data_IF_403916665540
#
_entry.id   IF_403916665540
#
_cell.length_a   1.000
_cell.length_b   1.000
_cell.length_c   1.000
_cell.angle_alpha   90.00
_cell.angle_beta   90.00
_cell.angle_gamma   90.00
#
_symmetry.space_group_name_H-M   'P 1'
#
loop_
_entity.id
_entity.type
_entity.pdbx_description
1 polymer ?
#
# COMPACT_ATOMS: atom_id res chain seq x y z
N UNK A 1 -1.98 2.19 7.57
CA UNK A 1 -2.93 3.10 7.19
C UNK A 1 -3.87 3.84 8.02
N UNK A 2 -4.05 3.08 8.84
CA UNK A 2 -5.20 3.53 10.09
C UNK A 2 -6.95 3.17 9.45
N UNK A 3 -7.00 2.04 8.45
CA UNK A 3 -8.48 1.70 8.19
C UNK A 3 -8.70 0.71 8.59
N UNK A 4 -9.91 -0.26 9.12
CA UNK A 4 -10.41 -1.54 9.30
C UNK A 4 -10.18 -2.09 8.19
N UNK A 5 -11.03 -3.47 7.82
CA UNK A 5 -11.15 -3.75 6.31
C UNK A 5 -12.41 -3.53 6.68
N UNK A 6 -13.61 -3.61 7.35
CA UNK A 6 -14.87 -2.92 7.57
C UNK A 6 -14.88 -1.76 6.45
N UNK A 7 -14.23 -0.10 7.29
CA UNK A 7 -14.06 1.11 6.53
C UNK A 7 -13.67 0.79 4.96
N UNK A 8 -12.52 -0.27 4.51
CA UNK A 8 -12.25 -0.18 3.15
C UNK A 8 -12.99 -0.89 2.53
N UNK A 9 -14.43 -1.49 3.14
CA UNK A 9 -15.64 -2.46 1.87
C UNK A 9 -16.43 -1.38 2.13
N UNK A 10 -16.47 -0.32 3.46
CA UNK A 10 -17.90 0.59 3.07
C UNK A 10 -17.85 1.09 1.99
N UNK A 11 -18.89 2.41 1.46
CA UNK A 11 -19.06 2.84 0.68
C UNK A 11 -19.05 4.31 1.06
N UNK A 12 -18.67 4.57 1.54
CA UNK A 12 -18.42 5.84 2.73
C UNK A 12 -17.30 6.65 2.05
N UNK A 13 -17.82 8.20 2.02
CA UNK A 13 -16.66 8.54 0.95
C UNK A 13 -15.09 8.75 2.16
N UNK A 14 -13.91 8.60 1.39
CA UNK A 14 -12.63 8.67 1.91
C UNK A 14 -12.65 9.87 2.80
N UNK A 15 -13.33 11.22 2.79
CA UNK A 15 -13.10 12.14 3.21
C UNK A 15 -13.43 12.04 4.67
N UNK A 16 -14.58 11.23 4.87
CA UNK A 16 -15.50 11.17 5.93
C UNK A 16 -14.87 9.81 7.30
N UNK A 17 -14.16 8.71 6.42
CA UNK A 17 -13.06 8.00 7.25
C UNK A 17 -11.56 8.28 7.82
N UNK A 18 -11.39 9.61 6.92
CA UNK A 18 -10.49 10.06 7.06
C UNK A 18 -10.66 10.89 8.84
N UNK A 19 -11.37 11.30 9.29
CA UNK A 19 -11.82 12.37 10.37
C UNK A 19 -12.17 11.33 11.68
N UNK A 20 -12.45 10.01 11.40
CA UNK A 20 -11.81 8.97 12.17
C UNK A 20 -10.52 8.84 12.47
N UNK A 21 -10.09 9.10 13.27
CA UNK A 21 -8.49 8.80 13.99
C UNK A 21 -8.15 7.48 15.08
N UNK A 22 -9.54 6.72 15.22
CA UNK A 22 -9.45 6.10 16.11
C UNK A 22 -8.23 4.88 16.05
N UNK A 23 -8.22 4.11 14.81
CA UNK A 23 -7.34 3.04 15.03
C UNK A 23 -6.07 3.33 14.20
N UNK A 24 -5.75 5.16 14.08
CA UNK A 24 -4.84 5.67 14.20
C UNK A 24 -3.81 5.08 15.90
N UNK A 25 -4.69 5.74 16.88
CA UNK A 25 -4.28 5.24 18.22
C UNK A 25 -4.15 3.51 18.77
N UNK A 26 -4.93 2.99 18.32
CA UNK A 26 -4.18 1.89 18.62
C UNK A 26 -2.87 1.41 17.78
N UNK A 27 -2.21 0.68 18.87
CA UNK A 27 -0.49 0.22 18.86
C UNK A 27 -0.78 -1.14 18.30
N UNK A 28 -1.29 -0.84 16.60
CA UNK A 28 -0.83 -1.94 15.50
C UNK A 28 0.12 -2.79 15.56
N UNK A 29 0.75 -3.56 16.39
CA UNK A 29 1.88 -3.78 16.07
C UNK A 29 1.88 -5.50 14.94
N UNK A 30 2.81 -4.06 14.09
CA UNK A 30 3.26 -4.39 12.27
C UNK A 30 4.02 -5.32 12.44
N UNK A 31 5.25 -5.50 12.89
CA UNK A 31 5.96 -6.14 13.83
C UNK A 31 6.06 -7.29 13.91
N UNK A 32 4.83 -8.21 15.16
CA UNK A 32 4.50 -9.09 15.11
C UNK A 32 3.52 -9.30 13.85
N UNK A 33 2.76 -8.77 13.50
CA UNK A 33 1.36 -9.19 12.52
C UNK A 33 2.95 -9.79 11.31
N UNK A 34 3.55 -9.03 10.70
CA UNK A 34 4.84 -9.46 9.70
C UNK A 34 4.85 -11.27 10.66
N UNK A 35 6.20 -10.96 11.55
CA UNK A 35 7.11 -12.25 11.56
C UNK A 35 5.81 -13.54 12.03
N UNK A 36 4.53 -13.64 12.75
CA UNK A 36 3.67 -14.53 13.16
C UNK A 36 2.60 -14.85 11.87
N UNK A 37 2.58 -14.32 11.26
CA UNK A 37 1.47 -14.15 10.00
C UNK A 37 1.76 -13.89 8.69
N UNK A 38 2.32 -13.30 8.54
CA UNK A 38 2.70 -12.88 6.90
C UNK A 38 3.85 -13.57 6.39
N UNK A 39 5.27 -13.19 7.40
CA UNK A 39 6.13 -14.40 7.14
C UNK A 39 5.88 -16.38 7.24
N UNK A 40 5.28 -16.39 7.93
CA UNK A 40 4.73 -17.74 7.95
C UNK A 40 3.95 -18.19 6.68
N UNK A 41 3.24 -17.38 6.35
CA UNK A 41 2.41 -17.61 5.12
C UNK A 41 2.61 -17.70 3.94
N UNK A 42 4.15 -17.01 3.94
CA UNK A 42 5.17 -16.30 2.85
C UNK A 42 5.79 -17.61 2.54
N UNK A 43 5.97 -18.02 3.78
CA UNK A 43 7.23 -19.68 3.62
C UNK A 43 6.54 -20.35 3.64
N UNK A 44 5.33 -20.81 3.92
CA UNK A 44 4.48 -21.63 3.12
C UNK A 44 3.90 -22.13 1.97
N UNK A 45 3.82 -20.68 1.18
CA UNK A 45 4.27 -20.59 -0.37
C UNK A 45 4.88 -20.93 -0.91
N UNK A 46 6.38 -20.36 -0.90
CA UNK A 46 7.64 -20.91 -1.04
C UNK A 46 8.09 -22.01 -0.80
N UNK A 47 7.38 -22.90 -0.08
CA UNK A 47 7.55 -24.64 0.26
C UNK A 47 6.26 -25.19 -1.02
N UNK A 48 5.09 -24.52 -0.47
CA UNK A 48 4.07 -25.48 -1.61
C UNK A 48 4.65 -25.49 -3.10
N UNK A 49 5.08 -24.16 -3.42
CA UNK A 49 5.12 -24.00 -4.54
C UNK A 49 6.70 -24.38 -5.33
N UNK A 50 7.90 -24.69 -4.34
CA UNK A 50 8.48 -25.16 -4.65
C UNK A 50 8.91 -26.71 -5.39
N UNK A 51 7.60 -27.60 -4.09
CA UNK A 51 7.18 -28.82 -3.97
C UNK A 51 6.20 -28.64 -5.56
N UNK A 52 5.34 -28.11 -5.62
CA UNK A 52 4.70 -28.36 -6.79
C UNK A 52 5.19 -28.23 -8.43
N UNK A 53 6.19 -28.05 -8.08
CA UNK A 53 7.07 -27.80 -9.51
C UNK A 53 7.71 -29.11 -10.10
N UNK A 54 8.23 -29.47 -8.62
CA UNK A 54 9.10 -31.17 -8.59
C UNK A 54 8.34 -31.96 -9.76
N UNK A 55 6.85 -31.57 -9.71
CA UNK A 55 5.72 -32.60 -10.06
C UNK A 55 5.02 -32.13 -11.48
N UNK A 56 5.06 -31.52 -11.92
CA UNK A 56 4.26 -30.13 -12.87
C UNK A 56 5.20 -30.49 -14.19
N UNK A 57 5.04 -31.02 -15.02
CA UNK A 57 5.50 -31.14 -16.35
C UNK A 57 5.05 -30.20 -17.50
N UNK A 58 3.71 -28.92 -16.77
CA UNK A 58 2.94 -28.28 -17.70
C UNK A 58 3.74 -26.98 -17.84
N UNK A 59 4.55 -26.35 -18.93
CA UNK A 59 4.82 -24.98 -18.42
C UNK A 59 4.17 -24.01 -18.36
N UNK A 60 3.12 -23.96 -18.88
CA UNK A 60 1.79 -22.92 -18.33
C UNK A 60 1.41 -22.68 -16.76
N UNK A 61 1.36 -24.08 -16.13
CA UNK A 61 1.34 -23.85 -15.17
C UNK A 61 2.55 -23.70 -14.17
N UNK A 62 3.71 -24.43 -14.70
CA UNK A 62 4.87 -23.46 -14.16
C UNK A 62 4.92 -21.96 -13.85
N UNK A 63 4.85 -21.30 -14.91
CA UNK A 63 4.77 -20.08 -15.62
C UNK A 63 3.37 -19.26 -14.35
N UNK A 64 2.57 -19.88 -14.13
CA UNK A 64 1.24 -19.40 -13.19
C UNK A 64 1.68 -19.51 -11.73
N UNK A 65 2.60 -20.82 -11.48
CA UNK A 65 3.17 -20.68 -10.11
C UNK A 65 3.97 -19.25 -9.75
N UNK A 66 5.19 -19.39 -11.00
CA UNK A 66 5.95 -18.33 -10.78
C UNK A 66 5.35 -16.33 -10.49
N UNK A 67 4.34 -16.67 -11.35
CA UNK A 67 3.35 -15.13 -10.95
C UNK A 67 3.12 -14.94 -9.42
N UNK A 68 1.84 -15.82 -8.88
CA UNK A 68 1.93 -16.78 -7.38
C UNK A 68 3.24 -16.36 -6.41
N UNK A 69 4.44 -17.00 -6.64
CA UNK A 69 5.39 -16.68 -6.09
C UNK A 69 5.56 -14.94 -5.81
N UNK A 70 5.26 -14.52 -7.42
CA UNK A 70 5.97 -13.09 -7.02
C UNK A 70 5.12 -12.06 -6.88
N UNK A 71 3.81 -12.41 -7.04
CA UNK A 71 2.80 -11.90 -5.95
C UNK A 71 2.89 -11.63 -4.50
N UNK A 72 3.41 -13.02 -4.37
CA UNK A 72 3.56 -13.38 -2.80
C UNK A 72 5.01 -12.44 -1.98
N UNK A 73 5.52 -12.06 -2.83
CA UNK A 73 6.91 -11.40 -2.74
C UNK A 73 6.79 -10.22 -2.45
N UNK A 74 5.66 -9.36 -3.58
CA UNK A 74 5.29 -8.75 -3.92
C UNK A 74 4.52 -7.58 -2.37
N UNK A 75 3.50 -8.84 -1.87
CA UNK A 75 2.60 -8.54 -0.81
C UNK A 75 3.46 -8.37 0.30
N UNK A 76 4.96 -9.38 0.69
CA UNK A 76 5.66 -8.70 1.81
C UNK A 76 6.44 -7.67 2.02
N UNK A 77 7.11 -7.19 0.89
CA UNK A 77 7.70 -6.00 0.53
C UNK A 77 7.63 -5.08 0.89
N UNK A 78 5.64 -4.61 0.52
CA UNK A 78 4.67 -3.36 0.68
C UNK A 78 4.58 -3.85 2.34
N UNK A 79 4.09 -4.58 3.32
CA UNK A 79 4.17 -4.93 4.74
C UNK A 79 5.52 -4.38 4.79
N UNK A 80 6.62 -4.70 4.86
CA UNK A 80 8.08 -4.27 5.50
C UNK A 80 8.04 -2.32 5.09
N UNK A 81 7.51 -2.36 3.74
CA UNK A 81 7.40 -0.53 3.91
C UNK A 81 7.03 0.00 4.92
N UNK A 82 5.36 -0.53 5.05
CA UNK A 82 4.26 -0.16 6.46
C UNK A 82 5.15 -0.28 6.80
N UNK A 83 5.87 -1.16 7.79
CA UNK A 83 6.32 -1.18 9.15
C UNK A 83 7.19 0.28 9.07
N UNK A 84 8.12 0.57 7.74
CA UNK A 84 8.85 1.82 8.49
C UNK A 84 7.75 2.96 8.07
N UNK A 85 6.86 3.32 7.80
CA UNK A 85 6.16 4.23 8.11
C UNK A 85 4.95 4.46 8.97
N UNK A 86 4.94 3.69 9.41
CA UNK A 86 3.83 3.46 10.48
C UNK A 86 3.62 4.67 11.65
N UNK A 87 4.88 4.77 12.05
CA UNK A 87 5.28 5.35 13.25
C UNK A 87 4.91 6.90 13.11
N UNK A 88 5.49 7.08 11.85
CA UNK A 88 5.39 8.53 11.68
C UNK A 88 4.18 8.48 10.95
N UNK A 89 3.27 7.65 10.14
CA UNK A 89 1.94 8.13 9.83
C UNK A 89 1.01 8.20 10.93
N UNK A 90 1.34 7.28 12.14
CA UNK A 90 0.44 7.81 13.31
C UNK A 90 0.77 9.11 13.59
N UNK A 91 1.82 9.54 14.16
CA UNK A 91 2.77 10.78 14.79
C UNK A 91 2.03 12.04 13.92
N UNK A 92 2.03 12.06 12.67
CA UNK A 92 1.84 13.04 12.13
C UNK A 92 0.22 13.19 11.61
N UNK A 93 -0.63 11.78 11.20
CA UNK A 93 -1.68 12.05 10.89
C UNK A 93 -2.50 12.70 12.07
N UNK A 94 -1.67 12.78 13.14
CA UNK A 94 -2.62 12.97 14.77
C UNK A 94 -1.95 14.61 15.26
N UNK A 95 -1.36 15.14 14.53
CA UNK A 95 -0.14 16.57 14.73
C UNK A 95 -1.61 17.63 14.87
N UNK A 96 -1.51 18.86 15.54
CA UNK A 96 -1.81 20.04 15.71
C UNK A 96 -1.22 20.60 14.59
N UNK A 97 -0.32 20.40 13.90
CA UNK A 97 0.42 21.41 12.86
C UNK A 97 -0.83 20.70 11.21
N UNK A 98 -1.78 21.70 10.79
CA UNK A 98 -2.48 21.21 9.62
C UNK A 98 -1.84 21.10 8.72
N UNK A 99 -1.37 21.57 8.24
CA UNK A 99 0.14 21.07 7.07
C UNK A 99 0.60 20.25 7.10
N UNK A 100 1.01 19.49 8.01
CA UNK A 100 1.52 18.18 8.08
C UNK A 100 0.41 16.90 7.79
N UNK A 101 -0.63 17.40 9.01
CA UNK A 101 -1.74 16.38 9.20
C UNK A 101 -1.99 15.99 7.67
N UNK A 102 -2.61 17.15 7.11
CA UNK A 102 -3.38 16.80 5.60
C UNK A 102 -2.49 16.28 5.14
N UNK A 103 -1.38 16.38 4.88
CA UNK A 103 -0.18 15.22 3.78
C UNK A 103 -0.45 13.89 4.08
N UNK A 104 -0.42 14.06 4.87
CA UNK A 104 -0.66 12.52 5.99
C UNK A 104 -2.11 11.93 5.29
N UNK A 105 -2.84 12.66 5.99
CA UNK A 105 -4.44 12.37 5.18
C UNK A 105 -4.65 12.35 3.59
N UNK A 106 -3.68 12.82 3.13
CA UNK A 106 -3.97 12.44 1.56
C UNK A 106 -3.45 11.19 1.05
N UNK A 107 -2.00 10.77 1.50
CA UNK A 107 -1.46 9.76 1.32
C UNK A 107 -2.19 8.73 2.00
N UNK A 108 -3.11 8.74 3.52
CA UNK A 108 -4.01 7.71 3.52
C UNK A 108 -5.53 7.44 2.79
N UNK A 109 -5.83 8.82 2.16
CA UNK A 109 -6.68 8.59 1.17
C UNK A 109 -6.37 8.03 -0.30
N UNK A 110 -4.92 8.34 -0.97
CA UNK A 110 -4.80 7.44 -1.68
C UNK A 110 -4.49 5.75 -1.91
N UNK A 111 -4.22 5.42 -0.24
CA UNK A 111 -3.98 4.11 -0.32
C UNK A 111 -5.26 3.27 0.29
N UNK A 112 -5.96 4.07 0.81
CA UNK A 112 -7.42 4.05 0.99
C UNK A 112 -8.07 3.42 -0.10
N UNK A 113 -7.91 4.39 -1.28
CA UNK A 113 -8.53 4.34 -2.98
C UNK A 113 -8.32 3.11 -3.62
N UNK A 114 -6.81 2.83 -3.63
CA UNK A 114 -6.54 1.83 -4.25
C UNK A 114 -7.14 0.35 -3.42
N UNK A 115 -6.62 0.26 -2.09
CA UNK A 115 -7.54 -1.05 -1.47
C UNK A 115 -8.69 -0.96 -1.69
N UNK A 116 -9.24 0.11 -1.80
CA UNK A 116 -11.51 -0.29 -1.80
C UNK A 116 -11.30 -0.62 -3.50
N UNK A 117 -10.18 0.06 -4.58
CA UNK A 117 -10.24 -0.81 -5.79
C UNK A 117 -9.84 -1.98 -5.97
N UNK A 118 -8.72 -2.86 -4.93
CA UNK A 118 -8.36 -4.11 -4.71
C UNK A 118 -9.86 -5.03 -4.12
N UNK A 119 -10.36 -3.97 -3.16
CA UNK A 119 -11.87 -4.78 -2.70
C UNK A 119 -12.55 -5.29 -3.84
N UNK A 120 -12.67 -4.36 -4.39
CA UNK A 120 -13.86 -4.12 -5.85
C UNK A 120 -13.72 -5.55 -6.43
N UNK A 121 -12.19 -5.40 -7.05
CA UNK A 121 -11.89 -6.29 -7.67
C UNK A 121 -12.18 -8.07 -7.34
N UNK A 122 -12.03 -7.83 -5.85
CA UNK A 122 -11.89 -9.19 -5.50
C UNK A 122 -13.14 -10.07 -5.28
N UNK A 123 -14.51 -8.87 -5.16
CA UNK A 123 -16.16 -9.34 -5.07
C UNK A 123 -16.39 -9.05 -6.28
N UNK A 124 -16.11 -8.66 -7.58
CA UNK A 124 -16.76 -8.96 -8.93
C UNK A 124 -16.25 -9.96 -9.63
N UNK A 125 -17.32 -10.55 -9.85
CA UNK A 125 -17.78 -12.08 -10.91
C UNK A 125 -17.17 -12.14 -11.93
N UNK A 126 -17.25 -11.00 -12.96
CA UNK A 126 -17.83 -11.25 -14.02
C UNK A 126 -16.70 -10.15 -14.50
N UNK A 127 -16.99 -9.11 -15.22
CA UNK A 127 -15.85 -8.47 -15.89
C UNK A 127 -15.19 -7.15 -15.27
N UNK A 128 -13.96 -7.76 -14.93
CA UNK A 128 -12.89 -6.90 -13.87
C UNK A 128 -12.10 -6.07 -14.86
N UNK A 129 -12.27 -5.81 -15.89
CA UNK A 129 -11.65 -4.89 -17.15
C UNK A 129 -11.86 -4.00 -16.64
N UNK A 130 -12.74 -3.05 -16.21
CA UNK A 130 -12.35 -1.55 -15.52
C UNK A 130 -12.21 -1.85 -14.14
N UNK A 131 -12.00 -2.10 -13.40
CA UNK A 131 -11.00 -2.13 -12.37
C UNK A 131 -10.36 -2.59 -12.07
N UNK A 132 -9.25 -3.38 -12.90
CA UNK A 132 -8.24 -3.35 -13.46
C UNK A 132 -7.53 -2.19 -13.76
N UNK A 133 -8.21 -1.71 -15.06
CA UNK A 133 -8.04 -0.06 -15.58
C UNK A 133 -7.56 0.59 -14.91
N UNK A 134 -8.62 0.60 -13.51
CA UNK A 134 -8.53 1.24 -12.27
C UNK A 134 -7.37 1.33 -11.57
N UNK A 135 -7.21 0.27 -10.95
CA UNK A 135 -5.97 -0.10 -10.52
C UNK A 135 -4.94 0.51 -10.67
N UNK A 136 -4.61 -0.16 -12.56
CA UNK A 136 -3.49 0.05 -13.18
C UNK A 136 -3.03 1.71 -13.08
N UNK A 137 -4.01 2.69 -13.02
CA UNK A 137 -3.98 4.02 -12.87
C UNK A 137 -3.04 4.40 -11.61
N UNK A 138 -3.07 3.57 -10.74
CA UNK A 138 -2.59 3.93 -9.54
C UNK A 138 -1.09 3.89 -9.55
N UNK A 139 -0.89 3.34 -11.00
CA UNK A 139 0.78 2.98 -10.93
C UNK A 139 1.45 4.50 -11.20
N UNK A 140 0.62 5.76 -12.06
CA UNK A 140 0.98 6.54 -12.28
C UNK A 140 0.70 7.94 -11.25
N UNK A 141 -0.88 7.24 -10.70
CA UNK A 141 -1.19 8.17 -9.55
C UNK A 141 0.08 8.76 -8.54
N UNK A 142 0.92 7.06 -8.00
CA UNK A 142 2.06 7.97 -7.16
C UNK A 142 3.04 8.12 -7.90
N UNK A 143 2.88 8.88 -8.92
CA UNK A 143 4.30 9.44 -9.97
C UNK A 143 4.33 10.57 -10.00
N UNK A 144 4.70 10.98 -8.33
CA UNK A 144 4.20 12.70 -8.29
C UNK A 144 5.91 12.66 -9.20
N UNK A 145 6.12 14.47 -9.64
CA UNK A 145 6.93 14.85 -9.77
C UNK A 145 7.89 15.23 -8.70
N UNK A 146 9.24 14.50 -8.82
CA UNK A 146 9.92 14.62 -7.34
C UNK A 146 10.16 16.28 -7.19
N UNK A 147 10.15 17.02 -8.46
CA UNK A 147 10.27 18.65 -8.38
C UNK A 147 9.15 19.41 -7.56
N UNK A 148 7.96 19.25 -8.09
CA UNK A 148 6.51 19.48 -6.99
C UNK A 148 6.38 19.36 -5.49
N UNK A 149 6.74 17.65 -4.87
CA UNK A 149 7.52 17.25 -3.92
C UNK A 149 8.25 17.75 -2.86
N UNK A 150 9.13 18.08 -3.66
CA UNK A 150 10.42 18.79 -2.74
C UNK A 150 10.30 20.29 -2.91
N UNK A 151 9.63 20.98 -3.87
CA UNK A 151 9.01 22.36 -3.94
C UNK A 151 7.68 22.71 -2.79
N UNK A 152 7.18 21.55 -2.46
CA UNK A 152 6.07 22.30 -1.57
C UNK A 152 6.62 22.08 -0.29
N UNK A 153 7.48 20.49 0.09
CA UNK A 153 8.14 20.58 1.33
C UNK A 153 9.44 22.03 1.24
N UNK A 154 9.77 22.35 0.64
CA UNK A 154 10.52 23.58 0.66
C UNK A 154 10.07 24.88 1.07
N UNK A 155 8.54 24.91 0.41
CA UNK A 155 7.84 25.98 1.18
C UNK A 155 7.39 25.93 2.26
N UNK A 156 6.75 24.67 3.05
CA UNK A 156 6.61 24.46 4.41
C UNK A 156 7.23 24.51 5.19
N UNK A 157 8.60 23.96 5.17
CA UNK A 157 10.09 24.71 5.70
C UNK A 157 10.39 26.15 5.65
N UNK A 158 10.53 26.92 4.45
CA UNK A 158 10.53 28.19 5.06
C UNK A 158 9.19 28.76 5.71
N UNK A 159 7.91 28.66 5.56
CA UNK A 159 7.14 29.42 6.72
C UNK A 159 7.34 28.90 7.43
N UNK A 160 8.16 28.39 7.98
CA UNK A 160 7.81 27.32 9.44
C UNK A 160 6.87 26.60 9.69
N UNK A 161 6.58 26.08 8.85
CA UNK A 161 5.24 25.02 9.06
C UNK A 161 5.68 23.76 9.53
N UNK A 162 6.86 23.31 9.15
CA UNK A 162 7.55 22.30 9.60
C UNK A 162 8.99 22.24 9.84
N UNK A 163 9.48 21.79 10.33
CA UNK A 163 10.97 21.56 10.38
C UNK A 163 11.70 20.64 9.26
N UNK A 164 13.07 21.02 8.93
CA UNK A 164 13.83 19.95 8.27
C UNK A 164 13.58 18.71 8.18
N UNK A 165 14.18 18.46 9.68
CA UNK A 165 13.44 16.77 9.77
C UNK A 165 12.29 16.00 9.39
N UNK A 166 11.46 17.35 9.92
CA UNK A 166 9.81 16.68 9.30
C UNK A 166 9.67 16.25 7.66
N UNK A 167 10.57 17.74 7.37
CA UNK A 167 10.54 17.68 5.46
C UNK A 167 10.91 16.07 5.14
N UNK A 168 12.24 15.91 5.27
CA UNK A 168 13.38 14.73 5.26
C UNK A 168 12.17 13.45 5.40
N UNK A 169 11.54 13.51 6.48
CA UNK A 169 10.94 12.31 7.33
C UNK A 169 9.16 11.88 5.99
N UNK A 170 9.02 13.25 5.99
CA UNK A 170 7.74 13.53 5.04
C UNK A 170 8.40 12.71 3.75
N UNK A 171 9.47 13.15 2.82
CA UNK A 171 9.91 12.48 2.12
C UNK A 171 10.06 11.42 1.91
N UNK A 172 11.02 10.71 2.71
CA UNK A 172 11.18 9.17 2.74
C UNK A 172 9.60 8.68 2.84
N UNK A 173 8.49 8.83 3.82
CA UNK A 173 7.51 8.37 3.75
C UNK A 173 6.55 8.00 2.47
N UNK A 174 6.96 9.52 1.60
CA UNK A 174 6.11 9.24 0.22
C UNK A 174 6.74 8.08 -0.25
N UNK A 175 7.70 8.18 -0.67
CA UNK A 175 8.64 7.43 -1.35
C UNK A 175 8.16 5.54 -0.86
N UNK A 176 8.42 5.31 0.63
CA UNK A 176 7.67 4.46 0.81
C UNK A 176 5.80 4.14 0.65
N UNK A 177 5.42 4.93 0.46
CA UNK A 177 3.87 4.47 0.20
C UNK A 177 4.20 4.61 -1.35
N UNK A 178 4.64 5.14 -2.07
CA UNK A 178 4.68 4.60 -3.75
C UNK A 178 5.28 3.41 -3.95
N UNK A 179 5.92 2.93 -3.05
CA UNK A 179 6.89 2.00 -3.46
C UNK A 179 5.73 0.54 -2.57
N UNK A 180 4.86 1.16 -1.67
CA UNK A 180 3.73 0.45 -1.20
C UNK A 180 2.72 0.08 -2.24
N UNK A 181 2.03 0.67 -2.89
CA UNK A 181 1.56 1.16 -4.03
C UNK A 181 1.53 0.21 -5.35
N UNK A 182 3.11 0.62 -5.56
CA UNK A 182 3.65 -0.19 -6.69
C UNK A 182 3.60 -1.73 -6.70
N UNK A 183 3.94 -1.83 -5.27
CA UNK A 183 3.98 -3.61 -4.76
C UNK A 183 2.49 -3.99 -4.83
N UNK A 184 1.84 -3.01 -4.26
CA UNK A 184 0.47 -3.93 -4.64
C UNK A 184 -0.31 -4.02 -5.96
N UNK A 185 0.16 -2.88 -6.57
CA UNK A 185 -0.15 -3.38 -8.26
C UNK A 185 0.37 -4.36 -8.85
N UNK A 186 1.26 -4.67 -8.47
CA UNK A 186 2.21 -5.32 -9.38
C UNK A 186 2.06 -7.10 -9.07
N UNK A 187 1.26 -6.87 -7.61
CA UNK A 187 1.04 -8.36 -7.06
C UNK A 187 -0.34 -8.70 -7.77
N UNK A 188 -1.16 -7.54 -7.62
CA UNK A 188 -2.66 -7.51 -8.47
C UNK A 188 -2.21 -8.20 -9.90
N UNK A 189 -1.66 -7.77 -10.39
CA UNK A 189 -1.03 -7.98 -11.95
C UNK A 189 -0.84 -9.41 -11.87
N UNK A 190 0.31 -9.87 -11.40
CA UNK A 190 0.70 -11.41 -11.21
C UNK A 190 -0.39 -11.98 -11.10
N UNK A 191 -1.50 -11.70 -10.22
CA UNK A 191 -2.64 -12.67 -9.72
C UNK A 191 -3.34 -12.50 -10.64
N UNK A 192 -3.71 -11.46 -11.99
CA UNK A 192 -4.57 -12.00 -12.80
C UNK A 192 -4.35 -11.62 -14.41
N UNK A 193 -2.80 -12.63 -14.13
CA UNK A 193 -2.14 -12.55 -15.75
C UNK A 193 -1.98 -11.31 -16.35
N UNK A 194 -2.41 -10.38 -15.48
CA UNK A 194 -1.65 -8.58 -16.73
C UNK A 194 -0.77 -8.18 -16.40
N UNK A 195 -0.13 -7.68 -17.86
CA UNK A 195 1.39 -7.26 -17.79
C UNK A 195 1.01 -5.76 -17.39
N UNK A 196 2.28 -5.55 -16.34
CA UNK A 196 2.36 -4.32 -15.76
C UNK A 196 2.97 -3.14 -16.19
#
# INVERSE_FOLDING_TARGET
IGFDRGQIRSFEPIETLLKDKTILKDDIDIDTLYEEKIKLLSNAIMEFTAKAKAYIGDEEKIKEIFRLQIAAKNIVEATKHMRLIQKNLQKYSLSSYKSLSNEYDNMRAMMANLLRSIEELRITSDDNSSVLKKILKFKTSFDYDDLDILNKIDLLISQKSISISEGTSMLNDLSFMRSIALKLVEAIGCLYNIEI
#
